data_IF_459245421200
#
_entry.id   IF_459245421200
#
_cell.length_a   1.000
_cell.length_b   1.000
_cell.length_c   1.000
_cell.angle_alpha   90.00
_cell.angle_beta   90.00
_cell.angle_gamma   90.00
#
_symmetry.space_group_name_H-M   'P 1'
#
loop_
_entity.id
_entity.type
_entity.pdbx_description
1 polymer ?
#
# COMPACT_ATOMS: atom_id res chain seq x y z
N UNK A 1 6.07 47.04 -1.20
CA UNK A 1 7.22 46.23 -0.98
C UNK A 1 6.28 44.86 -0.54
N UNK A 2 5.54 43.72 -0.79
CA UNK A 2 5.30 42.83 -0.39
C UNK A 2 4.90 41.93 -1.31
N UNK A 3 5.55 41.67 -2.41
CA UNK A 3 5.58 40.59 -3.50
C UNK A 3 6.42 39.50 -3.12
N UNK A 4 7.71 39.25 -2.44
CA UNK A 4 8.38 38.19 -1.72
C UNK A 4 7.53 37.33 -1.30
N UNK A 5 6.59 37.44 -0.19
CA UNK A 5 5.73 36.69 0.41
C UNK A 5 4.71 35.91 -0.34
N UNK A 6 4.23 36.77 -1.17
CA UNK A 6 3.18 36.62 -2.23
C UNK A 6 3.71 35.42 -2.95
N UNK A 7 4.56 35.42 -3.41
CA UNK A 7 5.63 34.34 -4.42
C UNK A 7 5.98 33.03 -3.61
N UNK A 8 6.33 33.56 -2.26
CA UNK A 8 6.90 31.83 -1.37
C UNK A 8 5.60 31.77 -1.20
N UNK A 9 4.07 32.40 -0.81
CA UNK A 9 2.93 31.47 -0.57
C UNK A 9 2.45 30.29 -1.45
N UNK A 10 2.41 31.22 -2.58
CA UNK A 10 2.65 30.58 -4.10
C UNK A 10 3.09 29.27 -4.52
N UNK A 11 4.33 29.44 -4.25
CA UNK A 11 5.54 28.35 -4.54
C UNK A 11 5.19 27.12 -3.82
N UNK A 12 4.72 27.70 -2.08
CA UNK A 12 4.60 26.32 -1.23
C UNK A 12 3.43 25.72 -1.49
N UNK A 13 2.24 26.71 -2.09
CA UNK A 13 0.76 25.95 -2.23
C UNK A 13 1.06 25.09 -3.93
N UNK A 14 2.05 25.31 -4.42
CA UNK A 14 2.13 24.57 -5.62
C UNK A 14 2.97 23.11 -5.20
N UNK A 15 3.67 23.35 -3.99
CA UNK A 15 4.38 22.02 -3.79
C UNK A 15 3.69 21.02 -3.34
N UNK A 16 2.69 21.70 -2.61
CA UNK A 16 1.49 20.09 -1.49
C UNK A 16 0.83 19.99 -2.57
N UNK A 17 0.10 20.55 -3.83
CA UNK A 17 -0.20 19.70 -4.88
C UNK A 17 0.44 18.91 -6.02
N UNK A 18 2.07 18.37 -5.70
CA UNK A 18 2.78 17.85 -6.12
C UNK A 18 2.30 16.16 -5.49
N UNK A 19 1.77 16.03 -5.09
CA UNK A 19 1.33 14.14 -4.26
C UNK A 19 0.39 13.84 -5.34
N UNK A 20 1.04 13.03 -6.49
CA UNK A 20 0.16 12.15 -6.97
C UNK A 20 -0.31 10.42 -6.46
N UNK A 21 -1.51 10.34 -6.15
CA UNK A 21 -1.80 8.54 -6.47
C UNK A 21 -0.60 7.66 -7.24
N UNK A 22 -0.24 6.63 -6.60
CA UNK A 22 0.31 5.40 -7.12
C UNK A 22 -0.07 4.91 -8.28
N UNK A 23 0.32 5.12 -9.39
CA UNK A 23 -0.73 4.28 -10.98
C UNK A 23 0.24 3.24 -11.46
N UNK A 24 -0.23 2.18 -12.12
CA UNK A 24 0.36 1.10 -12.69
C UNK A 24 1.03 1.39 -13.63
N UNK A 25 2.32 0.60 -13.68
CA UNK A 25 3.44 1.28 -14.57
C UNK A 25 2.95 1.27 -15.63
N UNK A 26 3.55 1.71 -16.39
CA UNK A 26 3.29 2.05 -18.25
C UNK A 26 3.42 0.11 -18.70
N UNK A 27 2.74 -0.25 -19.34
CA UNK A 27 2.38 -1.18 -20.26
C UNK A 27 2.11 -2.54 -19.37
N UNK A 28 1.33 -2.01 -18.08
CA UNK A 28 1.23 -3.05 -16.94
C UNK A 28 -1.03 -3.30 -16.95
N UNK A 29 -1.21 -4.14 -17.29
CA UNK A 29 -2.95 -4.50 -17.64
C UNK A 29 -3.02 -4.78 -16.09
N UNK A 30 -4.39 -4.01 -15.50
CA UNK A 30 -4.92 -4.79 -14.63
C UNK A 30 -6.26 -4.95 -15.15
N UNK A 31 -6.87 -6.19 -13.76
CA UNK A 31 -8.20 -6.94 -13.98
C UNK A 31 -8.94 -6.27 -13.17
N UNK A 32 -9.81 -5.90 -15.05
CA UNK A 32 -10.71 -4.78 -14.60
C UNK A 32 -12.29 -5.52 -14.00
N UNK A 33 -12.77 -6.38 -14.25
CA UNK A 33 -14.11 -6.82 -13.37
C UNK A 33 -13.45 -7.49 -12.24
N UNK A 34 -13.24 -6.93 -11.44
CA UNK A 34 -12.85 -7.54 -10.30
C UNK A 34 -13.41 -7.81 -9.26
N UNK A 35 -13.66 -8.86 -8.55
CA UNK A 35 -14.66 -8.83 -7.35
C UNK A 35 -13.97 -8.61 -6.07
N UNK A 36 -13.92 -7.80 -5.39
CA UNK A 36 -13.19 -8.02 -3.95
C UNK A 36 -14.04 -8.46 -2.93
N UNK A 37 -15.01 -9.15 -2.75
CA UNK A 37 -15.61 -10.07 -2.02
C UNK A 37 -14.78 -11.13 -2.25
N UNK A 38 -14.88 -11.99 -3.36
CA UNK A 38 -14.33 -12.95 -3.79
C UNK A 38 -12.68 -12.79 -3.61
N UNK A 39 -12.25 -12.16 -3.46
CA UNK A 39 -10.67 -11.86 -2.97
C UNK A 39 -10.32 -11.82 -1.95
N UNK A 40 -11.23 -11.47 -0.59
CA UNK A 40 -11.29 -11.81 1.00
C UNK A 40 -10.47 -12.76 1.69
N UNK A 41 -10.22 -12.83 2.77
CA UNK A 41 -9.06 -13.77 3.32
C UNK A 41 -7.69 -13.89 3.35
N UNK A 42 -7.66 -15.34 3.48
CA UNK A 42 -6.17 -15.50 3.73
C UNK A 42 -5.31 -16.09 2.18
N UNK A 43 -4.20 -15.43 2.10
CA UNK A 43 -3.38 -15.64 0.74
C UNK A 43 -1.95 -15.55 1.09
N UNK A 44 -1.67 -16.83 1.01
CA UNK A 44 -0.10 -17.77 1.39
C UNK A 44 0.60 -16.83 -0.07
N UNK A 45 1.78 -16.31 0.49
CA UNK A 45 3.07 -15.86 -0.64
C UNK A 45 3.92 -17.13 -0.99
N UNK A 46 4.09 -17.25 -2.24
CA UNK A 46 4.38 -17.95 -2.96
C UNK A 46 5.79 -17.86 -2.87
N UNK A 47 5.93 -16.04 -3.79
CA UNK A 47 7.27 -15.86 -3.89
C UNK A 47 7.37 -14.40 -3.94
N UNK A 48 8.59 -13.65 -3.70
CA UNK A 48 8.28 -12.34 -3.54
C UNK A 48 9.75 -11.40 -4.41
N UNK A 49 9.53 -9.68 -5.08
CA UNK A 49 10.56 -9.65 -4.53
C UNK A 49 11.11 -8.98 -3.73
N UNK A 50 12.54 -9.50 -3.21
CA UNK A 50 12.88 -8.84 -1.94
C UNK A 50 13.05 -7.23 -1.73
N UNK A 51 12.44 -7.03 -0.62
CA UNK A 51 12.52 -5.07 -0.36
C UNK A 51 12.61 -5.64 0.94
N UNK A 52 13.42 -4.42 1.43
CA UNK A 52 13.88 -4.63 3.41
C UNK A 52 12.74 -4.54 3.92
N UNK A 53 11.34 -4.52 3.77
CA UNK A 53 10.06 -4.71 4.76
C UNK A 53 9.53 -6.45 4.94
N UNK A 54 10.16 -7.07 3.79
CA UNK A 54 9.64 -8.47 3.95
C UNK A 54 10.80 -9.23 4.04
N UNK A 55 12.21 -8.83 4.24
CA UNK A 55 13.39 -9.40 4.15
C UNK A 55 13.41 -10.34 5.34
N UNK A 56 13.94 -11.69 4.64
CA UNK A 56 13.84 -12.59 5.88
C UNK A 56 12.51 -13.14 6.76
N UNK A 57 11.69 -13.15 6.37
CA UNK A 57 10.62 -13.51 6.54
C UNK A 57 9.87 -14.80 5.85
N UNK A 58 9.85 -15.85 6.63
CA UNK A 58 8.81 -16.96 6.66
C UNK A 58 7.35 -17.22 6.59
N UNK A 59 6.98 -18.00 5.64
CA UNK A 59 5.35 -18.66 5.90
C UNK A 59 4.92 -17.57 5.99
N UNK A 60 5.04 -16.51 5.27
CA UNK A 60 4.17 -15.14 5.81
C UNK A 60 2.73 -15.67 4.64
N UNK A 61 1.48 -14.73 5.23
CA UNK A 61 0.22 -14.39 4.69
C UNK A 61 0.35 -13.13 4.71
N UNK A 62 -1.02 -12.83 3.45
CA UNK A 62 -1.70 -11.70 3.51
C UNK A 62 -3.09 -11.62 3.54
N UNK A 63 -3.65 -11.14 4.62
CA UNK A 63 -5.58 -11.53 4.77
C UNK A 63 -5.96 -10.49 4.54
N UNK A 64 -7.35 -10.16 3.74
CA UNK A 64 -7.77 -9.10 3.64
C UNK A 64 -9.42 -9.29 3.89
N UNK A 65 -9.57 -8.03 4.85
CA UNK A 65 -10.97 -7.74 5.07
C UNK A 65 -11.85 -6.95 4.79
N UNK A 66 -12.76 -6.56 4.10
CA UNK A 66 -13.82 -5.34 4.29
C UNK A 66 -13.58 -4.47 5.25
N UNK A 67 -13.87 -3.24 4.91
CA UNK A 67 -14.02 -2.11 5.86
C UNK A 67 -15.67 -0.82 5.69
N UNK A 68 -15.47 -0.84 6.33
CA UNK A 68 -16.97 -0.08 6.39
C UNK A 68 -16.90 1.16 5.50
N UNK A 69 -15.68 2.02 5.73
CA UNK A 69 -15.12 3.31 4.64
C UNK A 69 -15.55 2.53 3.16
N UNK A 70 -15.67 1.36 3.02
CA UNK A 70 -15.14 0.45 1.62
C UNK A 70 -13.84 0.50 0.83
N UNK A 71 -12.86 0.51 2.10
CA UNK A 71 -11.54 0.45 2.13
C UNK A 71 -11.67 -1.52 2.36
N UNK A 72 -10.56 -1.72 2.10
CA UNK A 72 -10.06 -2.96 2.67
C UNK A 72 -8.61 -2.80 3.42
N UNK A 73 -8.84 -4.07 4.65
CA UNK A 73 -7.53 -3.73 5.68
C UNK A 73 -6.76 -4.73 4.91
N UNK A 74 -5.72 -4.57 5.51
CA UNK A 74 -4.75 -5.92 4.50
C UNK A 74 -3.65 -6.15 6.02
N UNK A 75 -3.73 -7.17 6.11
CA UNK A 75 -2.81 -7.39 7.32
C UNK A 75 -1.78 -8.99 7.07
N UNK A 76 -0.52 -8.17 6.65
CA UNK A 76 0.51 -9.21 6.48
C UNK A 76 1.37 -9.69 7.76
N UNK A 77 1.72 -11.16 7.94
CA UNK A 77 2.25 -11.96 8.93
C UNK A 77 3.32 -13.18 8.41
N UNK A 78 4.61 -12.51 9.06
CA UNK A 78 5.37 -13.76 8.70
C UNK A 78 6.08 -13.96 9.88
N UNK A 79 6.72 -15.15 9.75
CA UNK A 79 7.46 -15.49 11.16
C UNK A 79 9.12 -15.55 11.04
N UNK A 80 9.68 -14.63 11.71
CA UNK A 80 11.35 -14.19 11.49
C UNK A 80 12.28 -14.92 12.01
N UNK A 81 12.39 -15.89 12.05
CA UNK A 81 13.86 -16.89 12.31
C UNK A 81 15.00 -15.95 13.27
N UNK A 82 15.63 -15.19 12.35
CA UNK A 82 16.76 -14.73 13.40
C UNK A 82 16.28 -14.04 14.53
N UNK A 83 14.86 -13.54 14.81
CA UNK A 83 14.31 -12.95 16.25
C UNK A 83 13.48 -14.33 16.76
N UNK A 84 13.07 -15.34 16.29
CA UNK A 84 12.10 -16.66 16.69
C UNK A 84 10.75 -15.84 16.89
N UNK A 85 10.35 -15.18 16.18
CA UNK A 85 9.43 -14.22 16.56
C UNK A 85 8.35 -14.03 15.47
N UNK A 86 6.69 -13.95 15.69
CA UNK A 86 5.85 -14.09 14.43
C UNK A 86 5.67 -12.21 14.39
N UNK A 87 6.15 -11.91 13.33
CA UNK A 87 5.83 -9.90 12.78
C UNK A 87 4.31 -9.84 12.20
N UNK A 88 3.75 -9.20 12.32
CA UNK A 88 2.46 -8.13 11.72
C UNK A 88 2.45 -7.00 10.86
N UNK A 89 2.52 -6.42 10.26
CA UNK A 89 1.76 -5.09 9.63
C UNK A 89 0.22 -5.19 9.25
N UNK A 90 0.13 -4.11 9.79
CA UNK A 90 -1.39 -3.45 9.57
C UNK A 90 -1.74 -2.39 8.25
N UNK A 91 -2.26 -2.49 7.42
CA UNK A 91 -2.80 -1.58 5.71
C UNK A 91 -3.68 -1.17 6.15
N UNK A 92 -4.60 -0.14 5.01
CA UNK A 92 -5.20 0.09 4.28
C UNK A 92 -5.43 0.12 2.71
N UNK A 93 -6.04 -0.32 2.47
CA UNK A 93 -6.17 -0.62 0.55
C UNK A 93 -7.46 0.56 0.31
N UNK A 94 -7.23 1.49 -0.80
CA UNK A 94 -8.52 1.74 -1.53
C UNK A 94 -8.42 1.96 -2.67
N UNK A 95 -9.43 1.42 -3.28
CA UNK A 95 -9.37 1.57 -5.14
C UNK A 95 -9.15 2.99 -5.55
N UNK A 96 -8.77 3.40 -6.62
CA UNK A 96 -8.38 4.62 -6.97
C UNK A 96 -8.74 5.20 -8.07
N UNK A 97 -9.54 4.80 -8.75
CA UNK A 97 -10.42 4.44 -10.15
C UNK A 97 -10.94 3.05 -11.03
#
# INVERSE_FOLDING_TARGET
>A
MRILPVVAAVTAAFLVVACSSPTPPKGVTVVNNFDAKRYLGTWYEIARFDHRFERGLDKVTATYSLRDDGGINVINKGYNPDREMWQKTEGKAYFTG
#
